data_IF_733208219113
#
_entry.id   IF_733208219113
#
_cell.length_a   1.000
_cell.length_b   1.000
_cell.length_c   1.000
_cell.angle_alpha   90.00
_cell.angle_beta   90.00
_cell.angle_gamma   90.00
#
_symmetry.space_group_name_H-M   'P 1'
#
loop_
_entity.id
_entity.type
_entity.pdbx_description
1 polymer ?
#
# COMPACT_ATOMS: atom_id res chain seq x y z
N UNK A 1 7.05 15.90 2.78
CA UNK A 1 6.44 15.67 1.76
C UNK A 1 5.65 14.65 1.65
N UNK A 2 4.93 14.99 0.24
CA UNK A 2 4.03 13.65 -0.23
C UNK A 2 4.87 13.26 -1.65
N UNK A 3 4.94 12.01 -1.79
CA UNK A 3 5.39 11.60 -2.91
C UNK A 3 4.30 11.41 -3.86
N UNK A 4 3.46 10.73 -3.65
CA UNK A 4 2.08 9.81 -4.39
C UNK A 4 0.96 10.40 -3.33
N UNK A 5 -0.13 10.17 -3.96
CA UNK A 5 0.34 10.72 -5.69
C UNK A 5 0.34 12.08 -5.68
N UNK A 6 0.26 13.21 -5.99
CA UNK A 6 0.31 14.55 -6.04
C UNK A 6 1.61 14.94 -5.55
N UNK A 7 3.01 14.73 -6.09
CA UNK A 7 4.15 15.09 -4.98
C UNK A 7 4.33 16.32 -4.77
N UNK A 8 4.83 16.73 -3.28
CA UNK A 8 4.60 18.07 -3.10
C UNK A 8 5.52 17.94 -1.70
N UNK A 9 6.62 18.24 -2.01
CA UNK A 9 7.85 18.03 -0.94
C UNK A 9 8.29 19.13 -0.32
N UNK A 10 6.97 20.13 -0.20
CA UNK A 10 6.95 21.13 1.06
C UNK A 10 5.79 20.45 1.87
N UNK A 11 5.57 19.91 1.99
CA UNK A 11 4.11 19.01 3.04
C UNK A 11 4.46 18.58 4.51
N UNK A 12 4.43 19.34 5.10
CA UNK A 12 4.45 18.76 6.60
C UNK A 12 3.60 17.73 6.91
N UNK A 13 4.22 16.65 8.07
CA UNK A 13 3.45 15.74 8.64
C UNK A 13 2.56 16.14 10.14
N UNK A 14 1.45 15.81 10.65
CA UNK A 14 0.56 16.48 11.60
C UNK A 14 0.18 15.27 11.94
N UNK A 15 -0.42 15.57 13.59
CA UNK A 15 -1.16 14.71 14.74
C UNK A 15 -1.80 15.47 14.66
N UNK A 16 -3.40 15.16 14.58
CA UNK A 16 -4.79 15.56 15.85
C UNK A 16 -5.21 14.73 16.42
N UNK A 17 -6.20 15.08 17.39
CA UNK A 17 -7.14 14.51 18.36
C UNK A 17 -6.32 13.57 19.23
N UNK A 18 -5.06 14.00 20.29
CA UNK A 18 -4.28 13.68 21.02
C UNK A 18 -4.99 14.28 22.31
N UNK A 19 -5.21 13.25 23.42
CA UNK A 19 -5.61 13.61 24.68
C UNK A 19 -4.70 12.82 26.08
N UNK A 20 -5.45 13.19 27.00
CA UNK A 20 -4.92 12.43 28.02
C UNK A 20 -4.57 10.91 28.01
N UNK A 21 -5.35 10.12 27.52
CA UNK A 21 -5.52 8.42 27.51
C UNK A 21 -4.36 7.92 25.72
N UNK A 22 -3.60 8.93 25.07
CA UNK A 22 -3.09 8.95 24.01
C UNK A 22 -1.64 8.42 24.66
N UNK A 23 -1.20 7.10 24.05
CA UNK A 23 0.00 6.54 24.15
C UNK A 23 1.07 6.25 23.42
N UNK A 24 2.14 5.71 23.25
CA UNK A 24 2.95 5.43 22.14
C UNK A 24 1.95 4.27 21.13
N UNK A 25 1.78 3.23 21.82
CA UNK A 25 1.09 2.17 20.68
C UNK A 25 -0.20 3.09 19.90
N UNK A 26 -0.69 3.57 20.74
CA UNK A 26 -2.08 4.39 19.85
C UNK A 26 -1.46 5.12 18.76
N UNK A 27 -0.70 6.02 18.85
CA UNK A 27 0.50 6.58 18.06
C UNK A 27 1.00 5.84 16.93
N UNK A 28 2.01 4.68 17.31
CA UNK A 28 2.63 3.72 16.12
C UNK A 28 0.94 3.07 15.44
N UNK A 29 -0.39 2.64 16.19
CA UNK A 29 -1.44 2.44 15.04
C UNK A 29 -1.90 3.82 14.19
N UNK A 30 -2.05 4.67 14.68
CA UNK A 30 -2.48 5.69 13.45
C UNK A 30 -1.22 6.34 12.98
N UNK A 31 -0.14 6.13 12.64
CA UNK A 31 0.85 5.77 11.79
C UNK A 31 0.79 4.97 10.88
N UNK A 32 0.43 4.02 11.39
CA UNK A 32 0.75 2.27 10.54
C UNK A 32 -1.00 2.33 9.75
N UNK A 33 -2.02 3.21 10.62
CA UNK A 33 -3.18 3.57 9.13
C UNK A 33 -3.68 4.60 8.51
N UNK A 34 -2.68 5.61 8.79
CA UNK A 34 -2.19 6.28 7.98
C UNK A 34 -1.66 6.08 6.44
N UNK A 35 -0.60 5.22 6.53
CA UNK A 35 0.66 4.38 5.72
C UNK A 35 -0.76 3.51 4.79
N UNK A 36 -1.46 3.08 5.38
CA UNK A 36 -2.39 2.47 4.67
C UNK A 36 -3.64 3.51 3.53
N UNK A 37 -3.61 4.80 4.56
CA UNK A 37 -4.91 5.76 3.86
C UNK A 37 -3.74 5.82 2.50
N UNK A 38 -2.61 5.75 2.87
CA UNK A 38 -1.64 6.69 1.93
C UNK A 38 -1.86 5.61 0.48
N UNK A 39 -1.89 4.74 0.59
CA UNK A 39 -1.84 3.35 -0.39
C UNK A 39 -3.16 3.23 -1.04
N UNK A 40 -4.19 3.69 -0.02
CA UNK A 40 -5.36 3.35 -0.74
C UNK A 40 -5.78 4.81 -1.30
N UNK A 41 -5.07 5.91 -0.90
CA UNK A 41 -5.18 7.36 -2.25
C UNK A 41 -4.69 6.97 -3.71
N UNK A 42 -3.80 6.16 -3.22
CA UNK A 42 -2.87 5.76 -4.50
C UNK A 42 -3.84 4.75 -5.66
N UNK A 43 -4.69 3.86 -4.79
CA UNK A 43 -5.54 3.19 -5.47
C UNK A 43 -6.63 3.62 -5.96
N UNK A 44 -7.13 4.53 -4.99
CA UNK A 44 -8.20 5.56 -5.56
C UNK A 44 -8.25 6.70 -6.93
N UNK A 45 -6.77 7.42 -6.57
CA UNK A 45 -6.39 7.65 -8.10
C UNK A 45 -6.15 7.08 -9.23
N UNK A 46 -5.52 5.49 -9.44
CA UNK A 46 -5.62 4.86 -10.68
C UNK A 46 -6.84 4.73 -11.05
N UNK A 47 -8.24 4.35 -9.93
CA UNK A 47 -9.47 4.28 -10.09
C UNK A 47 -10.23 5.24 -11.01
N UNK A 48 -9.73 6.52 -10.29
CA UNK A 48 -10.08 7.23 -10.91
C UNK A 48 -9.69 8.00 -12.35
N UNK A 49 -8.66 7.37 -12.83
CA UNK A 49 -8.05 7.76 -14.38
C UNK A 49 -8.51 6.47 -14.80
N UNK A 50 -8.98 5.70 -14.42
CA UNK A 50 -9.56 4.49 -15.38
C UNK A 50 -8.84 3.53 -15.46
N UNK A 51 -7.66 3.06 -14.28
CA UNK A 51 -6.85 2.45 -14.65
C UNK A 51 -7.84 0.86 -13.62
N UNK A 52 -7.79 -0.32 -14.17
CA UNK A 52 -8.51 -1.20 -13.78
C UNK A 52 -7.66 -1.84 -12.83
N UNK A 53 -7.76 -1.97 -11.28
CA UNK A 53 -7.03 -2.62 -10.30
C UNK A 53 -7.61 -4.13 -9.56
N UNK A 54 -7.49 -4.85 -10.17
CA UNK A 54 -8.07 -6.54 -10.44
C UNK A 54 -7.20 -6.94 -8.15
N UNK A 55 -6.45 -6.46 -7.84
CA UNK A 55 -5.51 -7.40 -7.20
C UNK A 55 -4.33 -6.18 -7.10
N UNK A 56 -3.81 -6.99 -5.50
CA UNK A 56 -2.63 -6.18 -5.29
C UNK A 56 -1.34 -7.41 -4.50
N UNK A 57 -0.03 -7.00 -5.25
CA UNK A 57 1.08 -7.80 -4.63
C UNK A 57 1.82 -7.32 -3.69
N UNK A 58 2.25 -7.79 -2.84
CA UNK A 58 2.77 -6.85 -1.45
C UNK A 58 4.43 -7.34 -1.77
N UNK A 59 5.41 -6.55 -1.83
CA UNK A 59 6.81 -6.88 -1.96
C UNK A 59 7.81 -6.77 -0.78
N UNK A 60 8.53 -6.79 -0.33
CA UNK A 60 9.48 -6.39 0.17
C UNK A 60 9.16 -6.97 2.02
N UNK A 61 10.40 -6.43 2.60
CA UNK A 61 10.57 -6.87 4.31
C UNK A 61 9.64 -6.20 4.97
N UNK A 62 8.73 -5.25 4.62
CA UNK A 62 8.04 -5.25 5.66
C UNK A 62 6.50 -5.80 5.25
N UNK A 63 6.10 -5.96 3.40
CA UNK A 63 5.20 -7.21 3.60
C UNK A 63 5.02 -8.57 3.99
N UNK A 64 6.30 -9.27 4.35
CA UNK A 64 6.69 -10.36 4.55
C UNK A 64 6.71 -10.53 6.28
N UNK A 65 7.39 -9.08 6.94
CA UNK A 65 7.72 -9.07 8.22
C UNK A 65 6.64 -8.78 9.41
N UNK A 66 5.66 -7.60 8.84
CA UNK A 66 4.89 -7.30 9.66
C UNK A 66 3.13 -7.14 8.98
N UNK A 67 2.44 -8.37 9.64
CA UNK A 67 1.15 -9.29 9.64
C UNK A 67 0.28 -8.09 9.80
N UNK A 68 0.49 -7.01 11.25
CA UNK A 68 -0.33 -5.96 11.32
C UNK A 68 -0.47 -4.92 10.05
N UNK A 69 1.13 -4.05 9.74
CA UNK A 69 0.80 -3.64 8.35
C UNK A 69 -0.01 -4.02 7.20
N UNK A 70 0.29 -5.37 6.93
CA UNK A 70 -0.71 -5.88 5.83
C UNK A 70 -1.83 -6.24 5.73
N UNK A 71 -2.66 -6.68 7.02
CA UNK A 71 -3.73 -7.10 7.61
C UNK A 71 -4.16 -5.21 7.87
N UNK A 72 -3.86 -4.57 8.08
CA UNK A 72 -4.44 -2.84 8.15
C UNK A 72 -4.36 -2.34 6.86
N UNK A 73 -3.66 -2.76 6.09
CA UNK A 73 -3.65 -2.37 4.26
C UNK A 73 -4.90 -3.01 3.82
N UNK A 74 -4.66 -4.19 4.01
CA UNK A 74 -5.95 -4.95 3.75
C UNK A 74 -7.28 -4.73 3.92
N UNK A 75 -7.72 -4.06 5.07
CA UNK A 75 -8.72 -4.19 5.77
C UNK A 75 -8.96 -2.79 4.71
N UNK A 76 -7.87 -1.83 4.89
CA UNK A 76 -8.35 -0.11 4.02
C UNK A 76 -8.12 0.05 2.69
N UNK A 77 -8.09 -1.27 2.59
CA UNK A 77 -8.48 -1.27 0.90
C UNK A 77 -9.59 -1.56 0.37
N UNK A 78 -9.92 -3.12 1.71
CA UNK A 78 -11.17 -3.65 1.63
C UNK A 78 -11.00 -4.62 -0.18
N UNK A 79 -9.50 -4.85 -0.02
CA UNK A 79 -8.88 -5.68 -0.82
C UNK A 79 -7.75 -6.60 -0.59
N UNK A 80 -8.12 -8.12 -1.38
CA UNK A 80 -7.28 -9.49 -0.74
C UNK A 80 -5.54 -8.49 -1.57
N UNK A 81 -4.54 -8.93 -0.45
CA UNK A 81 -3.70 -8.87 -1.10
C UNK A 81 -2.88 -10.36 -0.95
N UNK A 82 -1.65 -10.50 -1.80
CA UNK A 82 -0.64 -11.70 -1.97
C UNK A 82 0.54 -11.07 -1.62
N UNK A 83 1.27 -11.55 -0.96
CA UNK A 83 2.91 -11.67 -0.17
C UNK A 83 3.63 -11.93 -1.34
N UNK A 84 4.59 -11.97 -2.26
CA UNK A 84 5.40 -12.25 -2.88
C UNK A 84 6.25 -13.59 -2.16
N UNK A 85 6.18 -14.51 -2.31
CA UNK A 85 7.47 -15.07 -1.69
C UNK A 85 9.05 -15.22 -2.27
N UNK A 86 9.33 -14.47 -3.23
CA UNK A 86 10.69 -13.89 -3.62
C UNK A 86 11.41 -12.95 -2.47
N UNK A 87 12.59 -13.56 -1.78
CA UNK A 87 12.69 -12.31 -0.95
C UNK A 87 13.68 -11.41 -1.69
N UNK A 88 13.83 -11.24 -3.32
CA UNK A 88 14.18 -10.36 -4.34
C UNK A 88 13.40 -10.40 -5.41
N UNK A 89 12.49 -10.03 -5.37
CA UNK A 89 11.08 -9.40 -5.81
C UNK A 89 12.09 -8.76 -7.39
N UNK A 90 12.09 -7.47 -6.72
CA UNK A 90 13.16 -6.23 -7.88
C UNK A 90 13.86 -6.96 -8.75
N UNK A 91 15.20 -8.07 -7.93
CA UNK A 91 16.11 -8.41 -8.87
C UNK A 91 15.69 -9.64 -9.79
N UNK A 92 14.38 -9.92 -9.31
CA UNK A 92 13.90 -11.37 -9.76
C UNK A 92 12.96 -10.90 -10.84
N UNK A 93 12.43 -9.67 -11.28
CA UNK A 93 11.74 -8.79 -12.03
C UNK A 93 12.72 -8.67 -13.08
N UNK A 94 13.88 -7.91 -13.07
CA UNK A 94 14.96 -7.70 -13.36
C UNK A 94 15.68 -9.05 -14.83
N UNK A 95 15.52 -9.78 -13.76
CA UNK A 95 15.96 -11.08 -14.45
C UNK A 95 15.16 -11.99 -15.34
N UNK A 96 14.03 -11.32 -15.25
CA UNK A 96 13.00 -11.66 -16.09
C UNK A 96 12.70 -11.04 -17.19
N UNK A 97 12.85 -9.34 -17.29
CA UNK A 97 12.96 -8.90 -18.39
C UNK A 97 14.55 -9.55 -19.08
N UNK A 98 15.65 -9.53 -18.70
CA UNK A 98 16.64 -9.51 -19.18
C UNK A 98 16.69 -10.88 -20.07
N UNK A 99 16.05 -12.16 -19.56
CA UNK A 99 15.90 -13.47 -20.07
C UNK A 99 14.70 -13.26 -21.27
N UNK A 100 13.60 -12.46 -21.13
CA UNK A 100 12.83 -12.08 -22.60
C UNK A 100 13.96 -11.32 -23.95
N UNK A 101 14.69 -10.25 -23.27
CA UNK A 101 15.42 -9.36 -24.12
C UNK A 101 16.23 -10.64 -24.88
N UNK A 102 16.85 -11.29 -23.95
CA UNK A 102 17.75 -12.48 -24.35
C UNK A 102 17.33 -13.45 -25.34
N UNK A 103 16.04 -13.55 -25.78
CA UNK A 103 15.26 -14.51 -26.24
C UNK A 103 14.95 -15.73 -25.73
N UNK A 104 15.20 -15.75 -24.70
CA UNK A 104 14.95 -16.84 -23.75
C UNK A 104 13.45 -17.57 -23.46
N UNK A 105 12.12 -16.45 -23.48
CA UNK A 105 11.28 -16.34 -23.52
C UNK A 105 10.41 -15.49 -24.29
N UNK A 106 9.63 -16.01 -25.14
CA UNK A 106 9.07 -15.23 -26.39
C UNK A 106 8.26 -13.86 -25.38
N UNK A 107 8.13 -13.56 -24.54
CA UNK A 107 7.48 -12.31 -23.89
C UNK A 107 7.50 -12.50 -22.19
N UNK A 108 7.44 -11.43 -21.74
CA UNK A 108 7.49 -11.27 -19.98
C UNK A 108 6.32 -11.96 -19.60
N UNK A 109 5.38 -12.11 -20.20
CA UNK A 109 4.34 -12.70 -19.08
C UNK A 109 4.61 -14.81 -19.01
N UNK A 110 5.31 -14.84 -20.25
CA UNK A 110 5.87 -15.90 -20.14
C UNK A 110 6.80 -16.39 -19.19
N UNK A 111 7.75 -15.33 -19.17
CA UNK A 111 9.02 -15.37 -18.00
C UNK A 111 8.41 -15.08 -16.65
N UNK A 112 7.47 -14.54 -16.56
CA UNK A 112 6.22 -14.55 -15.26
C UNK A 112 6.00 -15.67 -14.84
N UNK A 113 5.51 -16.31 -15.85
CA UNK A 113 5.06 -17.81 -15.50
C UNK A 113 5.78 -18.86 -14.83
N UNK A 114 6.90 -18.85 -15.60
CA UNK A 114 7.97 -19.94 -15.69
C UNK A 114 8.79 -19.52 -14.49
N UNK A 115 9.58 -18.25 -13.93
CA UNK A 115 10.19 -17.90 -13.00
C UNK A 115 9.46 -17.18 -11.65
N UNK A 116 8.56 -16.95 -11.40
CA UNK A 116 7.36 -16.45 -10.19
C UNK A 116 7.93 -17.41 -9.22
N UNK A 117 8.08 -17.20 -7.95
CA UNK A 117 8.25 -17.21 -7.02
C UNK A 117 6.76 -18.16 -6.01
N UNK A 118 5.57 -17.40 -6.46
CA UNK A 118 4.34 -17.46 -5.87
C UNK A 118 4.06 -16.69 -5.15
N UNK A 119 3.27 -17.20 -4.11
CA UNK A 119 2.69 -16.04 -2.99
C UNK A 119 3.23 -17.26 -1.83
N UNK A 120 3.81 -16.45 -0.89
CA UNK A 120 3.75 -16.99 0.56
C UNK A 120 2.33 -16.73 1.26
N UNK A 121 1.98 -16.07 1.32
CA UNK A 121 0.70 -15.46 2.00
C UNK A 121 -0.15 -14.99 1.66
N UNK A 122 -1.72 -14.49 1.86
CA UNK A 122 -2.55 -13.80 1.65
C UNK A 122 -3.29 -13.40 2.34
N UNK A 123 -3.49 -11.63 3.21
CA UNK A 123 -4.46 -10.94 3.49
C UNK A 123 -5.80 -11.13 3.28
N UNK A 124 -6.84 -11.36 3.49
CA UNK A 124 -8.45 -11.17 3.12
C UNK A 124 -8.76 -10.00 4.58
N UNK A 125 -9.41 -9.22 3.50
CA UNK A 125 -9.97 -7.95 3.76
C UNK A 125 -11.00 -8.52 5.42
N UNK A 126 -11.31 -7.76 6.27
CA UNK A 126 -12.10 -7.67 7.40
C UNK A 126 -13.23 -6.50 7.25
N UNK A 127 -14.76 -6.91 6.11
CA UNK A 127 -15.93 -6.35 5.73
C UNK A 127 -16.29 -4.96 7.03
N UNK A 128 -16.59 -5.55 7.73
CA UNK A 128 -16.77 -4.97 9.63
C UNK A 128 -15.40 -3.76 9.74
N UNK A 129 -14.11 -4.38 9.68
CA UNK A 129 -13.15 -2.98 9.48
C UNK A 129 -13.25 -1.76 8.59
N UNK A 130 -12.85 -2.67 7.24
CA UNK A 130 -13.31 -1.71 5.91
C UNK A 130 -14.44 -0.51 6.45
N UNK A 131 -15.53 -0.45 6.57
CA UNK A 131 -16.51 0.05 7.04
C UNK A 131 -16.36 1.30 7.98
N UNK A 132 -15.79 0.66 9.57
CA UNK A 132 -15.05 1.72 10.28
C UNK A 132 -14.00 2.37 9.40
N UNK A 133 -12.92 1.74 8.47
CA UNK A 133 -11.78 2.85 7.87
C UNK A 133 -12.51 3.57 6.76
N UNK A 134 -13.64 2.93 6.05
CA UNK A 134 -14.69 4.38 5.15
C UNK A 134 -14.33 5.28 5.81
N UNK A 135 -14.85 5.64 7.38
CA UNK A 135 -15.39 6.52 7.74
C UNK A 135 -13.92 7.62 8.06
N UNK A 136 -12.83 6.56 8.52
CA UNK A 136 -11.47 7.53 9.01
C UNK A 136 -10.97 7.53 8.07
N UNK A 137 -11.31 6.97 6.63
CA UNK A 137 -10.42 7.95 5.47
C UNK A 137 -10.92 8.86 4.93
N UNK A 138 -11.98 9.34 5.40
CA UNK A 138 -12.66 10.93 5.36
C UNK A 138 -12.01 11.34 6.28
N UNK A 139 -12.17 11.53 7.53
CA UNK A 139 -11.15 11.90 8.23
C UNK A 139 -9.91 12.34 7.42
N UNK A 140 -9.53 11.65 7.52
CA UNK A 140 -7.93 11.76 6.99
C UNK A 140 -8.05 12.69 6.15
N UNK A 141 -8.74 12.15 4.60
CA UNK A 141 -8.80 13.41 3.86
C UNK A 141 -8.84 14.76 3.72
N UNK A 142 -9.77 15.19 4.59
CA UNK A 142 -10.13 16.41 4.90
C UNK A 142 -8.84 16.73 6.03
N UNK A 143 -8.54 16.08 7.10
CA UNK A 143 -7.60 16.65 7.72
C UNK A 143 -6.02 17.02 7.26
N UNK A 144 -5.76 16.26 6.14
CA UNK A 144 -5.06 16.11 4.63
C UNK A 144 -5.36 17.64 4.15
N UNK A 145 -6.03 17.79 3.40
CA UNK A 145 -6.55 18.92 2.91
C UNK A 145 -6.07 20.38 4.06
N UNK A 146 -6.59 20.31 5.51
CA UNK A 146 -6.11 21.23 6.21
C UNK A 146 -5.00 21.41 6.35
N UNK A 147 -3.77 20.43 6.62
CA UNK A 147 -2.35 20.55 6.77
C UNK A 147 -2.07 21.19 5.37
N UNK A 148 -2.57 20.97 4.04
CA UNK A 148 -1.86 21.48 3.10
C UNK A 148 -2.02 22.82 2.71
N UNK A 149 -3.13 23.07 3.42
CA UNK A 149 -3.95 24.82 2.81
C UNK A 149 -3.20 25.76 4.16
N UNK A 150 -3.11 25.17 5.37
CA UNK A 150 -2.45 25.56 6.59
C UNK A 150 -1.27 25.68 7.39
N UNK A 151 -0.71 24.68 7.34
CA UNK A 151 0.44 24.21 7.64
C UNK A 151 1.85 24.60 6.59
N UNK A 152 1.03 24.35 5.29
CA UNK A 152 2.27 23.93 4.41
C UNK A 152 3.19 25.86 3.49
#
# INVERSE_FOLDING_TARGET
>A
GRRTPDANQLLKGAIAGINLGTDAPRIYRALVEATAFGSRAIVERFRKEGVRIDGIIAIGGVARKSELVMQTVADVLNMKIEVSASDQSVALGAAMFAATVAGLYPNIEAAQKALSAGFERTYWPDSKKAAIYDRLYEKYLRFGSFVEKELT
#
